data_IF_533496950662
#
_entry.id   IF_533496950662
#
_cell.length_a   1.000
_cell.length_b   1.000
_cell.length_c   1.000
_cell.angle_alpha   90.00
_cell.angle_beta   90.00
_cell.angle_gamma   90.00
#
_symmetry.space_group_name_H-M   'P 1'
#
loop_
_entity.id
_entity.type
_entity.pdbx_description
1 polymer ?
#
# COMPACT_ATOMS: atom_id res chain seq x y z
N UNK A 1 -10.82 -1.59 1.81
CA UNK A 1 -10.82 -0.13 1.89
C UNK A 1 -12.48 0.29 1.29
N UNK A 2 -12.98 -0.26 0.03
CA UNK A 2 -14.66 0.22 -0.52
C UNK A 2 -15.60 -0.29 0.53
N UNK A 3 -15.20 -1.88 1.01
CA UNK A 3 -16.51 -2.30 1.92
C UNK A 3 -16.69 -0.84 3.58
N UNK A 4 -15.09 -0.34 3.83
CA UNK A 4 -14.93 0.01 5.20
C UNK A 4 -13.97 -1.31 5.92
N UNK A 5 -13.39 -1.97 5.65
CA UNK A 5 -12.93 -3.04 6.48
C UNK A 5 -11.82 -3.19 6.57
N UNK A 6 -10.82 -1.74 5.62
CA UNK A 6 -9.03 -2.19 5.89
C UNK A 6 -8.56 -0.23 5.14
N UNK A 7 -8.30 -0.04 6.31
CA UNK A 7 -8.07 1.49 6.78
C UNK A 7 -6.93 2.68 5.45
N UNK A 8 -6.22 1.24 4.68
CA UNK A 8 -5.25 1.32 3.42
C UNK A 8 -5.60 0.83 2.49
N UNK A 9 -4.96 1.03 1.46
CA UNK A 9 -5.32 0.46 0.29
C UNK A 9 -3.85 1.01 -0.61
N UNK A 10 -2.88 0.37 -1.16
CA UNK A 10 -1.67 0.56 -1.75
C UNK A 10 -1.30 -0.36 -2.79
N UNK A 11 -1.39 -0.09 -4.14
CA UNK A 11 -1.19 -0.62 -5.46
C UNK A 11 0.08 -0.36 -5.86
N UNK A 12 0.96 -1.30 -6.28
CA UNK A 12 2.00 -0.58 -7.34
C UNK A 12 1.51 -0.55 -8.47
N UNK A 13 2.25 0.43 -9.29
CA UNK A 13 2.05 0.61 -10.65
C UNK A 13 3.07 0.98 -11.27
N UNK A 14 3.85 0.29 -12.92
CA UNK A 14 4.65 0.91 -13.51
C UNK A 14 4.17 1.98 -13.84
N UNK A 15 5.95 3.06 -14.09
CA UNK A 15 5.93 4.70 -13.86
C UNK A 15 5.10 4.53 -15.66
N UNK A 16 5.62 3.85 -17.07
CA UNK A 16 5.41 4.08 -17.71
C UNK A 16 4.25 3.33 -18.85
N UNK A 17 3.41 2.25 -17.63
CA UNK A 17 2.05 1.98 -18.42
C UNK A 17 1.13 1.24 -17.50
N UNK A 18 0.08 2.03 -16.66
CA UNK A 18 -0.72 1.23 -15.45
C UNK A 18 -1.15 0.45 -16.66
N UNK A 19 -1.20 -0.97 -16.23
CA UNK A 19 -2.05 -2.26 -16.67
C UNK A 19 -3.55 -1.91 -16.38
N UNK A 20 -4.33 -2.44 -17.47
CA UNK A 20 -5.96 -1.85 -17.20
C UNK A 20 -6.55 -2.30 -16.03
N UNK A 21 -6.16 -3.74 -15.99
CA UNK A 21 -6.66 -4.33 -14.24
C UNK A 21 -6.25 -3.15 -13.83
N UNK A 22 -5.62 -2.22 -12.89
CA UNK A 22 -4.90 -1.83 -12.09
C UNK A 22 -6.54 -0.47 -12.33
N UNK A 23 -6.13 0.10 -14.12
CA UNK A 23 -6.87 1.24 -14.21
C UNK A 23 -8.46 1.13 -13.72
N UNK A 24 -9.20 0.23 -13.68
CA UNK A 24 -10.60 -0.25 -13.74
C UNK A 24 -10.40 0.26 -11.84
N UNK A 25 -9.45 -0.46 -11.34
CA UNK A 25 -9.37 -0.28 -10.14
C UNK A 25 -9.89 1.10 -9.41
N UNK A 26 -8.30 2.36 -9.86
CA UNK A 26 -8.11 3.86 -10.02
C UNK A 26 -9.48 4.49 -10.09
N UNK A 27 -10.08 3.88 -10.84
CA UNK A 27 -11.64 4.36 -11.56
C UNK A 27 -12.20 4.29 -10.02
N UNK A 28 -12.44 3.51 -9.65
CA UNK A 28 -13.38 3.19 -8.43
C UNK A 28 -13.29 3.94 -7.29
N UNK A 29 -11.82 4.15 -6.80
CA UNK A 29 -11.34 4.77 -5.51
C UNK A 29 -11.11 6.32 -6.22
N UNK A 30 -10.91 6.67 -7.18
CA UNK A 30 -10.77 7.90 -7.95
C UNK A 30 -12.63 8.53 -7.93
N UNK A 31 -13.23 8.15 -7.53
CA UNK A 31 -14.51 8.65 -7.57
C UNK A 31 -14.84 9.38 -6.46
N UNK A 32 -14.53 8.16 -4.90
CA UNK A 32 -14.33 8.39 -3.72
C UNK A 32 -13.17 9.62 -3.35
N UNK A 33 -12.20 9.89 -4.35
CA UNK A 33 -11.58 10.88 -3.96
C UNK A 33 -12.34 12.31 -4.34
N UNK A 34 -12.82 12.38 -5.30
CA UNK A 34 -13.58 13.15 -5.77
C UNK A 34 -14.60 13.73 -5.30
N UNK A 35 -15.01 12.56 -4.36
CA UNK A 35 -16.58 13.37 -3.41
C UNK A 35 -15.88 12.97 -2.02
N UNK A 36 -14.39 13.56 -1.65
CA UNK A 36 -13.95 13.66 -0.66
C UNK A 36 -14.29 13.14 0.85
N UNK A 37 -14.50 11.45 0.29
CA UNK A 37 -14.51 10.46 1.06
C UNK A 37 -13.27 10.09 1.64
N UNK A 38 -12.14 9.30 0.54
CA UNK A 38 -10.83 9.07 0.02
C UNK A 38 -9.83 10.34 0.10
N UNK A 39 -8.45 10.32 0.08
CA UNK A 39 -7.41 10.62 0.25
C UNK A 39 -6.62 9.90 -1.07
N UNK A 40 -6.02 10.09 -1.66
CA UNK A 40 -5.27 9.44 -2.32
C UNK A 40 -3.70 10.07 -2.70
N UNK A 41 -2.63 9.92 -2.32
CA UNK A 41 -1.23 10.06 -2.89
C UNK A 41 -0.34 8.83 -3.44
N UNK A 42 0.12 9.40 -4.35
CA UNK A 42 1.08 8.71 -6.05
C UNK A 42 2.58 8.97 -4.56
N UNK A 43 3.57 7.76 -4.85
CA UNK A 43 4.86 7.96 -4.72
C UNK A 43 5.80 7.13 -5.32
N UNK A 44 6.13 7.88 -6.46
CA UNK A 44 7.46 7.40 -7.41
C UNK A 44 8.83 6.73 -6.62
N UNK A 45 8.98 5.72 -7.11
CA UNK A 45 10.13 4.98 -6.51
C UNK A 45 11.31 5.10 -7.74
N UNK A 46 12.09 5.47 -8.03
CA UNK A 46 12.83 5.12 -9.03
C UNK A 46 14.38 4.43 -8.40
N UNK A 47 13.94 3.08 -8.89
CA UNK A 47 15.23 2.39 -8.66
C UNK A 47 16.23 2.13 -9.69
N UNK A 48 17.19 1.81 -9.75
CA UNK A 48 18.13 2.15 -10.98
C UNK A 48 18.04 1.19 -12.20
N UNK A 49 16.73 0.42 -11.73
CA UNK A 49 16.73 -0.51 -13.15
C UNK A 49 14.87 -0.74 -13.12
N UNK A 50 14.36 0.08 -12.58
CA UNK A 50 13.01 -0.09 -12.30
C UNK A 50 12.60 1.59 -11.70
N UNK A 51 11.35 1.31 -12.69
CA UNK A 51 10.42 2.77 -12.00
C UNK A 51 8.74 2.14 -11.91
N UNK A 52 8.66 2.49 -10.52
CA UNK A 52 7.07 2.02 -10.21
C UNK A 52 7.04 3.36 -9.24
N UNK A 53 5.62 3.07 -8.96
CA UNK A 53 4.95 4.32 -7.95
C UNK A 53 3.72 3.36 -7.24
N UNK A 54 4.12 3.64 -5.89
CA UNK A 54 2.84 3.55 -4.95
C UNK A 54 1.62 4.36 -5.21
N UNK A 55 0.40 3.58 -5.51
CA UNK A 55 -0.48 4.70 -5.62
C UNK A 55 -1.45 4.54 -4.17
N UNK A 56 -1.96 5.10 -3.00
CA UNK A 56 -2.34 4.95 -2.02
C UNK A 56 -3.60 5.35 -2.02
N UNK A 57 -4.73 4.92 -1.27
CA UNK A 57 -5.86 5.44 -0.69
C UNK A 57 -5.73 5.24 1.03
N UNK A 58 -7.02 6.47 1.47
CA UNK A 58 -6.75 5.94 3.03
C UNK A 58 -8.30 7.13 3.15
N UNK A 59 -8.91 6.41 4.38
CA UNK A 59 -9.84 7.79 4.60
C UNK A 59 -9.42 8.95 5.18
N UNK A 60 -10.02 10.47 5.27
CA UNK A 60 -9.18 11.40 5.38
C UNK A 60 -8.54 11.50 7.00
N UNK A 61 -9.15 10.59 7.41
CA UNK A 61 -9.17 10.49 9.54
C UNK A 61 -7.38 9.40 9.19
N UNK A 62 -7.11 8.75 8.62
CA UNK A 62 -6.50 7.87 8.40
C UNK A 62 -5.56 8.09 7.41
N UNK A 63 -5.09 9.55 7.25
CA UNK A 63 -4.52 9.80 6.37
C UNK A 63 -3.04 9.56 6.66
N UNK A 64 -2.89 9.26 8.15
CA UNK A 64 -1.38 8.98 8.94
C UNK A 64 -0.61 7.89 8.09
N UNK A 65 -1.66 6.74 7.95
CA UNK A 65 -1.36 5.37 7.09
C UNK A 65 -0.47 5.74 5.78
N UNK A 66 -0.57 6.59 5.15
CA UNK A 66 -0.21 6.32 3.91
C UNK A 66 1.49 7.22 4.23
N UNK A 67 1.41 8.40 4.59
CA UNK A 67 2.66 8.79 5.37
C UNK A 67 3.34 8.21 6.02
N UNK A 68 3.07 6.86 6.80
CA UNK A 68 4.00 5.99 7.26
C UNK A 68 4.60 4.94 6.59
N UNK A 69 3.31 4.51 6.11
CA UNK A 69 3.31 3.48 4.62
C UNK A 69 4.61 4.28 3.65
N UNK A 70 4.83 5.27 3.35
CA UNK A 70 5.79 6.01 2.35
C UNK A 70 7.26 5.49 3.26
N UNK A 71 7.32 6.45 4.12
CA UNK A 71 8.50 6.31 5.05
C UNK A 71 9.07 5.22 5.47
N UNK A 72 7.97 3.77 5.64
CA UNK A 72 8.51 2.80 5.73
C UNK A 72 8.98 2.29 4.76
N UNK A 73 8.79 2.24 3.35
CA UNK A 73 9.04 2.31 1.92
C UNK A 73 10.29 2.85 1.43
N UNK A 74 10.72 4.01 2.05
CA UNK A 74 12.00 4.69 1.90
C UNK A 74 12.94 4.01 3.12
N UNK A 75 12.88 3.41 3.31
CA UNK A 75 13.82 3.08 5.08
C UNK A 75 14.84 2.37 4.29
N UNK A 76 16.37 2.93 4.41
CA UNK A 76 17.37 2.19 3.75
C UNK A 76 17.38 0.68 4.20
N UNK A 77 18.03 -0.29 3.78
CA UNK A 77 18.30 -1.79 4.35
C UNK A 77 17.52 -2.77 3.51
N UNK A 78 17.59 -4.03 4.53
CA UNK A 78 16.91 -5.19 3.75
C UNK A 78 15.70 -5.46 4.74
N UNK A 79 14.73 -5.73 3.52
CA UNK A 79 13.28 -5.63 4.16
C UNK A 79 13.10 -6.89 4.99
N UNK A 80 12.68 -7.00 6.32
CA UNK A 80 12.85 -7.96 7.29
C UNK A 80 11.39 -8.21 8.00
N UNK A 81 11.28 -9.08 8.81
CA UNK A 81 10.01 -9.60 9.43
C UNK A 81 9.59 -7.84 10.36
N UNK A 82 10.00 -7.35 10.87
CA UNK A 82 9.72 -6.10 11.36
C UNK A 82 8.82 -5.13 10.38
N UNK A 83 9.21 -4.83 9.66
CA UNK A 83 8.75 -4.07 8.25
C UNK A 83 7.57 -4.71 7.73
N UNK A 84 7.77 -6.00 7.04
CA UNK A 84 6.56 -6.93 6.85
C UNK A 84 5.26 -6.66 8.04
N UNK A 85 5.35 -6.54 9.27
CA UNK A 85 4.81 -6.62 10.09
C UNK A 85 4.08 -5.28 10.27
N UNK A 86 4.42 -4.33 10.13
CA UNK A 86 4.60 -2.41 10.48
C UNK A 86 3.72 -2.20 9.06
N UNK A 87 3.76 -3.04 7.98
CA UNK A 87 3.30 -2.95 6.68
C UNK A 87 1.47 -3.27 6.78
N UNK A 88 1.77 -4.55 7.16
CA UNK A 88 0.47 -5.34 7.65
C UNK A 88 -0.46 -5.00 8.50
N UNK A 89 0.12 -4.09 9.59
CA UNK A 89 -0.72 -3.30 10.65
C UNK A 89 -1.05 -2.32 9.90
N UNK A 90 -0.44 -1.07 8.66
CA UNK A 90 -0.61 -0.32 8.46
C UNK A 90 -1.74 -0.53 7.31
N UNK A 91 -1.68 -1.70 6.70
CA UNK A 91 -3.02 -2.23 5.69
C UNK A 91 -4.31 -2.54 6.70
N UNK A 92 -4.33 -2.73 7.95
CA UNK A 92 -5.14 -3.08 8.65
C UNK A 92 -5.35 -4.81 8.94
N UNK A 93 -4.02 -5.23 8.74
CA UNK A 93 -4.29 -6.93 9.15
C UNK A 93 -3.72 -6.85 11.13
N UNK A 94 -4.55 -7.86 11.30
CA UNK A 94 -4.76 -8.24 12.95
C UNK A 94 -3.23 -8.72 12.96
N UNK A 95 -2.64 -8.44 14.26
CA UNK A 95 -1.64 -9.64 14.73
C UNK A 95 -1.36 -10.99 14.30
N UNK A 96 -2.35 -11.81 14.52
CA UNK A 96 -2.23 -13.41 13.81
C UNK A 96 -2.29 -13.18 12.56
N UNK A 97 -2.81 -12.44 11.35
CA UNK A 97 -2.77 -12.33 9.90
C UNK A 97 -1.64 -12.06 9.90
N UNK A 98 -0.80 -11.32 10.37
CA UNK A 98 0.70 -10.75 10.07
C UNK A 98 1.58 -12.11 10.78
N UNK A 99 1.22 -12.80 11.55
CA UNK A 99 1.61 -14.37 11.86
C UNK A 99 1.79 -15.56 11.21
N UNK A 100 0.29 -15.46 10.69
CA UNK A 100 0.47 -16.91 9.77
C UNK A 100 1.22 -16.04 8.23
N UNK A 101 0.99 -14.76 7.79
CA UNK A 101 1.73 -14.22 6.78
C UNK A 101 3.58 -14.66 6.95
N UNK A 102 4.25 -14.04 8.45
CA UNK A 102 5.81 -14.72 8.57
C UNK A 102 5.72 -15.74 8.63
N UNK A 103 5.17 -16.75 8.99
CA UNK A 103 5.18 -18.66 8.98
C UNK A 103 5.46 -18.64 7.42
N UNK A 104 4.63 -18.20 6.81
CA UNK A 104 4.19 -18.51 5.21
C UNK A 104 5.38 -18.27 4.82
N UNK A 105 5.88 -17.31 4.72
CA UNK A 105 7.55 -16.91 4.25
C UNK A 105 8.67 -17.46 4.78
N UNK A 106 8.63 -17.59 5.88
CA UNK A 106 9.80 -18.36 6.45
C UNK A 106 10.19 -20.01 5.71
N UNK A 107 8.46 -20.67 5.53
CA UNK A 107 8.40 -22.00 4.91
C UNK A 107 9.10 -21.77 3.38
N UNK A 108 9.18 -20.93 2.28
CA UNK A 108 9.40 -20.18 1.22
C UNK A 108 11.15 -19.77 1.03
N UNK A 109 11.58 -19.50 2.14
CA UNK A 109 13.16 -19.43 2.23
C UNK A 109 13.85 -20.55 2.61
#
# INVERSE_FOLDING_TARGET
MLRGLKPLAMFVSEYERTPECLTRYFRMFDRHVESGRFVKREHAVAAETYRFSYVLYALPAEAWRIDRMIRLKELPGQWGSDREREEGHLLGYEDWMNDVWADLRMRKT
#
